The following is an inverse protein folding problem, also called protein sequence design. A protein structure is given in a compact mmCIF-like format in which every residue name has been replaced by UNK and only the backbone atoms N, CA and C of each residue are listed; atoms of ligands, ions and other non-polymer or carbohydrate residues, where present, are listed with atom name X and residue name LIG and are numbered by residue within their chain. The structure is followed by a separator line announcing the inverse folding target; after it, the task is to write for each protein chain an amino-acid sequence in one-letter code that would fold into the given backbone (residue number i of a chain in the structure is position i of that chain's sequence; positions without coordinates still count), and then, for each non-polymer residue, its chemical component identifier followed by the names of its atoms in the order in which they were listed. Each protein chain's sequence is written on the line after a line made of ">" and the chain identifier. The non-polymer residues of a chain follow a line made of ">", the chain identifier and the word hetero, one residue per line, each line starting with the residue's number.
data_IF_049168937850
#
_entry.id   IF_049168937850
#
_cell.length_a   1.000
_cell.length_b   1.000
_cell.length_c   1.000
_cell.angle_alpha   90.00
_cell.angle_beta   90.00
_cell.angle_gamma   90.00
#
_symmetry.space_group_name_H-M   'P 1'
#
loop_
_entity.id
_entity.type
_entity.pdbx_description
1 polymer ?
#
# COMPACT_ATOMS: atom_id res chain seq x y z
N UNK A 1 -13.06 38.65 6.91
CA UNK A 1 -12.87 37.77 6.95
C UNK A 1 -13.64 36.41 7.30
N UNK A 2 -14.54 36.06 5.95
CA UNK A 2 -15.77 35.47 5.96
C UNK A 2 -14.79 33.51 5.42
N UNK A 3 -15.36 32.67 6.92
CA UNK A 3 -15.33 30.99 6.66
C UNK A 3 -16.46 30.68 5.90
N UNK A 4 -15.94 30.30 5.12
CA UNK A 4 -16.58 29.58 4.21
C UNK A 4 -17.17 28.17 4.71
N UNK A 5 -18.35 27.95 4.95
CA UNK A 5 -18.66 26.84 5.58
C UNK A 5 -19.49 26.13 4.16
N UNK A 6 -19.37 25.37 3.69
CA UNK A 6 -20.06 24.57 2.76
C UNK A 6 -21.81 24.46 2.88
N UNK A 7 -22.91 25.05 1.88
CA UNK A 7 -24.62 25.21 2.24
C UNK A 7 -25.24 24.23 1.96
N UNK A 8 -24.62 22.64 1.34
CA UNK A 8 -24.93 21.65 1.64
C UNK A 8 -24.25 20.81 1.07
N UNK A 9 -24.64 19.41 1.65
CA UNK A 9 -23.89 18.12 1.10
C UNK A 9 -25.22 16.97 0.33
N UNK A 10 -24.84 17.11 -1.14
CA UNK A 10 -25.98 16.55 -2.30
C UNK A 10 -26.25 14.77 -1.55
N UNK A 11 -24.89 14.45 -1.24
CA UNK A 11 -24.62 12.58 0.02
C UNK A 11 -23.23 12.73 0.46
N UNK A 12 -23.50 11.65 1.20
CA UNK A 12 -22.16 11.16 2.17
C UNK A 12 -22.51 9.86 2.88
N UNK A 13 -22.14 8.77 1.95
CA UNK A 13 -22.00 7.79 2.62
C UNK A 13 -20.71 7.21 2.93
N UNK A 14 -20.82 6.69 4.16
CA UNK A 14 -20.06 5.95 5.53
C UNK A 14 -20.54 4.91 5.11
N UNK A 15 -19.70 3.59 4.28
CA UNK A 15 -19.41 2.36 4.40
C UNK A 15 -18.56 2.19 5.83
N UNK A 16 -19.45 1.72 6.73
CA UNK A 16 -18.35 1.15 7.79
C UNK A 16 -19.04 -0.09 7.58
N UNK A 17 -17.56 -1.01 7.19
CA UNK A 17 -17.26 -2.17 6.79
C UNK A 17 -17.60 -3.08 8.81
N UNK A 18 -17.81 -4.00 8.76
CA UNK A 18 -18.14 -5.10 10.29
C UNK A 18 -16.50 -4.84 10.78
N UNK A 19 -16.07 -4.19 11.12
CA UNK A 19 -14.63 -4.83 11.56
C UNK A 19 -14.71 -6.01 12.98
N UNK A 20 -14.96 -7.58 11.40
CA UNK A 20 -14.84 -8.65 12.07
C UNK A 20 -13.58 -8.57 12.85
N UNK A 21 -13.77 -8.80 14.39
CA UNK A 21 -12.72 -9.45 15.12
C UNK A 21 -11.84 -10.78 14.29
N UNK A 22 -11.06 -10.49 13.60
CA UNK A 22 -10.44 -11.92 12.90
C UNK A 22 -10.05 -12.69 13.92
N UNK A 23 -10.20 -14.23 14.07
CA UNK A 23 -9.54 -15.12 14.93
C UNK A 23 -8.38 -15.10 14.82
N UNK A 24 -7.57 -15.83 15.23
CA UNK A 24 -6.03 -17.01 15.62
C UNK A 24 -5.78 -17.13 14.37
N UNK A 25 -6.50 -17.22 12.98
CA UNK A 25 -5.89 -17.82 11.52
C UNK A 25 -4.77 -16.79 10.95
N UNK A 26 -3.84 -16.63 10.61
CA UNK A 26 -2.64 -16.13 10.27
C UNK A 26 -3.63 -15.53 8.45
N UNK A 27 -4.37 -16.64 7.47
CA UNK A 27 -5.11 -16.66 6.47
C UNK A 27 -6.44 -16.02 6.48
N UNK A 28 -6.63 -14.68 5.81
CA UNK A 28 -7.89 -13.91 5.35
C UNK A 28 -8.37 -14.39 3.82
N UNK A 29 -9.27 -15.06 3.75
CA UNK A 29 -9.99 -15.61 2.90
C UNK A 29 -10.43 -14.20 1.83
N UNK A 30 -10.47 -14.44 0.43
CA UNK A 30 -10.77 -13.71 -0.72
C UNK A 30 -12.22 -13.17 0.07
N UNK A 31 -12.79 -11.91 0.07
CA UNK A 31 -13.84 -11.96 0.28
C UNK A 31 -14.70 -11.96 -0.90
N UNK A 32 -16.69 -12.22 -1.15
CA UNK A 32 -17.14 -13.06 -1.58
C UNK A 32 -17.42 -12.18 -3.18
N UNK A 33 -17.37 -10.79 -3.00
CA UNK A 33 -17.25 -10.26 -4.06
C UNK A 33 -16.10 -10.25 -5.23
N UNK A 34 -15.35 -10.90 -4.87
CA UNK A 34 -14.26 -10.69 -5.44
C UNK A 34 -14.27 -12.42 -6.22
N UNK A 35 -14.18 -12.37 -7.78
CA UNK A 35 -13.97 -13.93 -8.20
C UNK A 35 -13.34 -14.20 -8.14
N UNK A 36 -13.58 -15.88 -7.04
CA UNK A 36 -12.68 -16.56 -6.69
C UNK A 36 -12.08 -18.00 -7.86
N UNK A 37 -12.51 -17.54 -8.90
CA UNK A 37 -12.03 -18.68 -10.06
C UNK A 37 -11.62 -18.06 -11.69
N UNK A 38 -10.72 -17.71 -11.94
CA UNK A 38 -10.44 -17.42 -13.55
C UNK A 38 -9.86 -16.58 -13.71
N UNK A 39 -9.71 -15.25 -12.56
CA UNK A 39 -9.29 -14.50 -13.30
C UNK A 39 -7.96 -13.55 -12.57
N UNK A 40 -6.64 -14.74 -12.61
CA UNK A 40 -5.60 -14.45 -12.19
C UNK A 40 -5.27 -14.23 -10.93
N UNK A 41 -6.19 -13.90 -9.81
CA UNK A 41 -5.77 -13.54 -8.89
C UNK A 41 -5.26 -14.94 -7.69
N UNK A 42 -4.40 -14.99 -6.96
CA UNK A 42 -3.89 -16.41 -6.32
C UNK A 42 -3.98 -15.98 -5.10
N UNK A 43 -4.72 -16.36 -4.35
CA UNK A 43 -4.34 -15.62 -2.47
C UNK A 43 -3.57 -16.81 -1.87
N UNK A 44 -2.35 -17.18 -2.00
CA UNK A 44 -1.50 -17.90 -1.28
C UNK A 44 -1.56 -17.93 0.37
N UNK A 45 -1.76 -19.03 0.57
CA UNK A 45 -1.72 -19.66 2.28
C UNK A 45 -1.19 -19.76 2.54
N UNK A 46 -0.49 -18.83 3.49
CA UNK A 46 0.74 -19.37 4.42
C UNK A 46 0.96 -18.64 6.11
N UNK A 47 1.21 -19.32 6.53
CA UNK A 47 1.27 -18.98 8.28
C UNK A 47 2.60 -18.67 8.92
N UNK A 48 3.08 -17.81 7.98
CA UNK A 48 4.60 -17.09 8.50
C UNK A 48 4.26 -15.75 7.86
N UNK A 49 5.36 -14.86 8.07
CA UNK A 49 5.43 -13.31 8.02
C UNK A 49 5.86 -12.59 6.25
N UNK A 50 6.24 -14.04 5.84
CA UNK A 50 6.81 -14.05 4.31
C UNK A 50 5.70 -13.89 3.20
N UNK A 51 4.20 -13.06 3.25
CA UNK A 51 3.65 -13.27 2.43
C UNK A 51 3.61 -12.58 1.20
N UNK A 52 4.25 -11.60 1.49
CA UNK A 52 4.47 -10.83 0.07
C UNK A 52 5.71 -11.43 -0.65
N UNK A 53 6.38 -11.93 -0.08
CA UNK A 53 7.67 -12.99 -1.01
C UNK A 53 7.32 -13.98 -1.78
N UNK A 54 5.66 -14.74 -0.69
CA UNK A 54 5.57 -15.88 -1.45
C UNK A 54 4.48 -15.19 -2.71
N UNK A 55 3.88 -14.18 -2.91
CA UNK A 55 3.16 -13.49 -3.35
C UNK A 55 3.55 -13.29 -4.85
N UNK A 56 5.23 -12.73 -4.53
CA UNK A 56 6.06 -12.27 -5.63
C UNK A 56 6.57 -13.77 -6.57
N UNK A 57 7.11 -14.78 -5.41
CA UNK A 57 7.68 -15.64 -6.38
C UNK A 57 6.28 -16.64 -7.35
N UNK A 58 5.14 -16.59 -6.60
CA UNK A 58 3.93 -16.70 -7.29
C UNK A 58 3.44 -16.53 -8.89
N UNK A 59 3.77 -15.48 -8.73
CA UNK A 59 3.88 -14.66 -9.82
C UNK A 59 4.93 -14.62 -10.81
N UNK A 60 5.68 -14.82 -10.41
CA UNK A 60 7.23 -15.23 -10.81
C UNK A 60 7.40 -16.73 -11.80
N UNK A 61 6.87 -17.63 -10.70
CA UNK A 61 6.91 -19.51 -11.03
C UNK A 61 5.24 -19.34 -11.09
N UNK A 62 4.78 -19.12 -11.77
CA UNK A 62 3.19 -19.61 -11.90
C UNK A 62 2.47 -21.11 -11.95
N UNK A 63 2.25 -21.67 -10.62
CA UNK A 63 2.03 -22.86 -11.20
C UNK A 63 0.29 -23.52 -11.25
N UNK A 64 0.24 -24.46 -12.16
CA UNK A 64 -1.02 -24.68 -12.73
C UNK A 64 -2.35 -25.73 -11.68
N UNK A 65 -1.65 -26.08 -10.73
CA UNK A 65 -2.62 -26.94 -10.11
C UNK A 65 -2.45 -26.39 -8.44
N UNK A 66 -3.82 -26.06 -7.84
CA UNK A 66 -3.41 -25.22 -6.28
C UNK A 66 -2.32 -24.65 -6.23
N UNK A 67 -2.28 -23.02 -6.90
CA UNK A 67 -1.09 -22.78 -6.64
C UNK A 67 -1.24 -21.84 -5.57
N UNK A 68 -2.27 -21.79 -4.54
CA UNK A 68 -2.57 -21.08 -3.20
C UNK A 68 -2.21 -21.98 -1.81
N UNK A 69 -1.59 -23.08 -2.54
CA UNK A 69 -1.39 -24.13 -0.90
C UNK A 69 0.05 -24.55 -1.33
N UNK A 70 0.66 -24.18 0.32
CA UNK A 70 2.15 -24.82 1.06
C UNK A 70 3.29 -24.14 0.12
N UNK A 71 3.41 -22.97 0.26
CA UNK A 71 3.88 -22.21 -0.31
C UNK A 71 5.60 -22.42 -0.43
N UNK A 72 5.68 -22.95 0.94
CA UNK A 72 7.43 -23.88 0.90
C UNK A 72 7.93 -24.68 -0.11
N UNK A 73 6.70 -25.38 -0.30
CA UNK A 73 6.74 -26.40 -1.31
C UNK A 73 6.37 -26.41 -2.58
N UNK A 74 6.14 -25.61 -3.13
CA UNK A 74 5.55 -24.87 -4.92
C UNK A 74 6.80 -23.78 -4.64
N UNK A 75 7.23 -23.05 -4.00
CA UNK A 75 8.12 -21.58 -4.17
C UNK A 75 9.07 -21.68 -3.57
N UNK A 76 9.61 -22.62 -2.26
CA UNK A 76 10.66 -22.53 -1.42
C UNK A 76 12.30 -22.69 -2.24
N UNK A 77 11.96 -23.58 -3.33
CA UNK A 77 13.31 -23.41 -3.90
C UNK A 77 13.65 -22.42 -4.84
N UNK A 78 13.04 -21.44 -4.96
CA UNK A 78 13.09 -20.19 -5.51
C UNK A 78 13.43 -18.99 -4.75
N UNK A 79 13.39 -18.97 -3.08
CA UNK A 79 13.75 -18.00 -2.04
C UNK A 79 15.04 -17.04 -2.59
N UNK A 80 16.05 -17.69 -3.10
CA UNK A 80 17.16 -17.33 -3.06
C UNK A 80 17.09 -16.48 -4.45
N UNK A 81 16.49 -16.74 -5.10
CA UNK A 81 16.26 -15.83 -6.43
C UNK A 81 15.69 -14.77 -5.94
N UNK A 82 14.90 -14.09 -5.18
CA UNK A 82 14.43 -12.82 -3.91
C UNK A 82 15.32 -12.43 -3.40
N UNK A 83 15.97 -11.36 -3.83
CA UNK A 83 16.06 -10.17 -2.60
C UNK A 83 15.36 -9.07 -1.85
N UNK A 84 15.72 -9.83 -0.71
CA UNK A 84 14.78 -9.45 0.35
C UNK A 84 14.96 -8.58 1.81
N UNK A 85 16.24 -8.25 1.63
CA UNK A 85 17.50 -8.27 2.56
C UNK A 85 17.14 -6.71 3.39
N UNK A 86 16.42 -5.49 2.37
CA UNK A 86 16.17 -4.11 2.38
C UNK A 86 14.48 -4.08 2.70
N UNK A 87 13.92 -4.91 2.83
CA UNK A 87 12.45 -5.34 3.18
C UNK A 87 12.12 -5.31 4.17
N UNK A 88 11.31 -4.45 5.07
CA UNK A 88 11.37 -4.93 6.48
C UNK A 88 9.94 -6.07 6.27
N UNK A 89 10.18 -6.96 7.21
CA UNK A 89 8.99 -8.07 6.69
C UNK A 89 8.72 -8.50 8.53
N UNK A 90 7.06 -7.88 8.49
CA UNK A 90 6.25 -7.79 7.54
C UNK A 90 6.12 -6.70 7.15
N UNK A 91 5.94 -6.45 5.35
CA UNK A 91 6.20 -5.65 4.76
C UNK A 91 5.04 -4.34 5.44
N UNK A 92 5.33 -3.10 5.80
CA UNK A 92 4.62 -2.11 6.33
C UNK A 92 3.51 -1.36 5.16
N UNK A 93 1.83 -1.35 5.16
CA UNK A 93 1.38 -0.35 4.58
C UNK A 93 1.09 0.69 4.05
N UNK A 94 2.39 0.93 3.62
CA UNK A 94 2.93 2.33 2.87
C UNK A 94 2.08 1.91 1.58
N UNK A 95 0.88 2.17 1.57
CA UNK A 95 -0.41 2.23 0.02
C UNK A 95 0.17 3.60 -0.23
N UNK A 96 0.69 4.32 0.51
CA UNK A 96 0.74 5.96 0.13
C UNK A 96 1.53 6.53 -1.38
N UNK A 97 3.15 5.64 -1.35
CA UNK A 97 4.09 6.01 -1.98
C UNK A 97 3.89 5.40 -3.39
N UNK A 98 3.95 4.09 -3.25
CA UNK A 98 4.09 3.52 -4.07
C UNK A 98 3.23 3.53 -5.35
N UNK A 99 1.68 4.27 -5.46
CA UNK A 99 1.46 4.96 -6.55
C UNK A 99 1.82 6.20 -7.11
N UNK A 100 2.25 6.48 -6.41
CA UNK A 100 3.07 7.78 -6.71
C UNK A 100 4.55 8.00 -7.68
N UNK A 101 5.28 6.77 -6.92
CA UNK A 101 6.28 6.15 -7.50
C UNK A 101 6.47 5.52 -8.95
N UNK A 102 5.33 4.81 -8.55
CA UNK A 102 4.68 4.26 -9.97
C UNK A 102 3.57 4.61 -11.67
N UNK A 103 4.21 6.21 -10.96
CA UNK A 103 2.94 7.35 -11.49
C UNK A 103 3.58 7.86 -12.43
N UNK A 104 4.99 7.98 -12.15
CA UNK A 104 6.10 8.82 -12.88
C UNK A 104 7.46 7.54 -12.97
N UNK A 105 7.41 6.93 -14.34
CA UNK A 105 9.14 6.02 -15.27
C UNK A 105 9.73 6.16 -14.87
N UNK A 106 10.87 6.09 -14.48
CA UNK A 106 12.50 6.29 -14.04
C UNK A 106 13.06 6.83 -15.46
N UNK A 107 13.90 7.97 -15.05
CA UNK A 107 14.48 8.63 -16.56
C UNK A 107 15.59 7.18 -17.04
N UNK A 108 15.52 7.08 -18.25
CA UNK A 108 16.47 5.79 -19.10
C UNK A 108 18.11 6.34 -18.73
N UNK A 109 18.42 5.85 -18.50
CA UNK A 109 20.08 5.39 -17.96
C UNK A 109 20.72 4.43 -19.16
N UNK A 110 21.90 4.98 -19.82
CA UNK A 110 22.40 4.23 -20.95
C UNK A 110 23.72 4.41 -20.46
N UNK A 111 24.55 2.98 -20.23
CA UNK A 111 25.73 2.88 -19.63
C UNK A 111 26.72 3.45 -21.16
N UNK A 112 28.24 3.62 -20.78
CA UNK A 112 29.42 3.31 -22.01
C UNK A 112 28.80 1.96 -22.79
N UNK A 113 28.84 2.19 -24.37
CA UNK A 113 28.92 0.95 -24.59
C UNK A 113 27.18 0.16 -24.99
N UNK A 114 25.93 0.75 -24.21
CA UNK A 114 24.91 0.36 -24.58
C UNK A 114 24.23 0.70 -25.71
N UNK A 115 24.67 2.14 -26.02
CA UNK A 115 24.38 3.24 -27.41
C UNK A 115 24.72 2.01 -28.63
N UNK A 116 26.17 1.31 -28.58
CA UNK A 116 27.03 0.78 -29.06
C UNK A 116 26.20 -0.67 -29.88
N UNK A 117 25.75 -1.28 -28.55
CA UNK A 117 25.02 -2.71 -28.35
C UNK A 117 23.70 -2.31 -28.95
N UNK A 118 22.74 -1.10 -28.68
CA UNK A 118 20.94 -0.75 -29.41
C UNK A 118 21.76 -1.34 -31.09
N UNK A 119 22.75 0.01 -31.31
CA UNK A 119 23.11 0.16 -33.08
C UNK A 119 22.84 -0.82 -33.92
N UNK A 120 24.07 -1.73 -33.21
CA UNK A 120 24.49 -2.63 -33.81
C UNK A 120 23.88 -4.39 -33.90
N UNK A 121 22.28 -4.16 -32.67
CA UNK A 121 21.56 -5.55 -32.89
C UNK A 121 20.49 -5.17 -33.81
N UNK A 122 20.62 -6.63 -34.55
CA UNK A 122 20.03 -7.22 -35.92
C UNK A 122 17.97 -7.56 -35.21
N UNK A 123 18.19 -8.06 -33.78
CA UNK A 123 17.30 -8.92 -33.25
C UNK A 123 16.40 -8.21 -31.69
N UNK A 124 15.94 -8.70 -31.33
CA UNK A 124 14.58 -7.90 -30.51
C UNK A 124 15.14 -8.50 -29.06
N UNK A 125 15.89 -8.23 -28.01
CA UNK A 125 16.03 -8.94 -27.01
C UNK A 125 15.22 -9.53 -26.53
N UNK A 126 13.62 -9.33 -26.43
CA UNK A 126 12.42 -9.92 -25.54
C UNK A 126 12.24 -10.97 -26.93
N UNK A 127 12.15 -11.26 -28.04
CA UNK A 127 11.08 -12.18 -28.97
C UNK A 127 11.96 -12.64 -29.46
N UNK A 128 13.38 -12.03 -29.60
CA UNK A 128 14.36 -12.91 -30.44
C UNK A 128 14.30 -12.90 -31.96
N UNK A 129 12.99 -12.13 -32.62
CA UNK A 129 13.05 -11.67 -33.73
C UNK A 129 13.97 -10.93 -34.29
N UNK A 130 13.83 -10.60 -35.85
CA UNK A 130 14.90 -9.83 -36.08
C UNK A 130 13.75 -8.25 -36.05
N UNK A 131 15.11 -7.39 -36.36
CA UNK A 131 14.14 -5.55 -36.59
C UNK A 131 13.84 -5.67 -38.50
N UNK A 132 12.58 -5.72 -38.42
CA UNK A 132 12.28 -5.26 -39.91
C UNK A 132 12.57 -4.17 -40.45
N UNK A 133 13.10 -3.62 -41.34
CA UNK A 133 12.81 -1.84 -41.71
C UNK A 133 11.28 -1.64 -41.95
N UNK A 134 10.63 -0.92 -41.37
CA UNK A 134 9.08 -0.33 -42.09
C UNK A 134 8.80 -0.50 -43.37
N UNK A 135 7.92 -0.70 -44.31
CA UNK A 135 7.78 -0.35 -45.79
C UNK A 135 7.82 1.22 -45.81
N UNK A 136 8.37 1.66 -47.21
CA UNK A 136 7.38 2.74 -47.48
C UNK A 136 6.37 3.20 -47.19
N UNK A 137 5.24 2.25 -47.82
CA UNK A 137 3.55 3.19 -47.42
C UNK A 137 3.80 3.41 -45.85
N UNK A 138 3.96 2.61 -45.19
CA UNK A 138 3.92 2.46 -43.60
C UNK A 138 4.85 3.60 -42.95
N UNK A 139 5.82 4.03 -43.54
CA UNK A 139 6.24 5.35 -43.12
C UNK A 139 5.59 6.57 -43.56
N UNK A 140 5.03 6.89 -44.55
CA UNK A 140 4.47 7.88 -45.38
C UNK A 140 2.88 7.88 -44.97
N UNK A 141 2.26 7.07 -44.30
CA UNK A 141 0.99 7.02 -43.66
C UNK A 141 1.89 7.33 -41.96
N UNK A 142 3.34 7.36 -41.52
CA UNK A 142 3.10 7.75 -40.55
C UNK A 142 3.15 9.29 -40.70
N UNK A 143 4.10 9.54 -41.49
CA UNK A 143 4.75 11.15 -41.47
C UNK A 143 3.39 11.70 -41.92
N UNK A 144 2.48 11.59 -43.02
CA UNK A 144 1.06 12.53 -42.93
C UNK A 144 0.50 12.54 -41.66
N UNK A 145 -0.02 11.54 -40.61
CA UNK A 145 -0.50 11.45 -39.82
C UNK A 145 0.45 12.75 -38.57
N UNK A 146 1.50 12.18 -38.90
CA UNK A 146 2.17 13.25 -37.73
C UNK A 146 2.46 14.87 -37.96
N UNK A 147 2.62 14.92 -39.38
CA UNK A 147 2.14 16.24 -39.77
C UNK A 147 0.57 16.98 -39.40
N UNK A 148 -0.76 16.07 -39.78
CA UNK A 148 -1.98 16.70 -39.21
C UNK A 148 -2.13 17.02 -37.79
N UNK A 149 -1.27 15.97 -36.70
CA UNK A 149 -0.92 16.13 -35.50
C UNK A 149 -0.45 17.26 -35.43
N UNK A 150 0.52 17.58 -35.94
CA UNK A 150 1.08 19.11 -35.51
C UNK A 150 0.36 20.49 -36.24
N UNK A 151 -0.50 20.15 -37.07
CA UNK A 151 -1.50 20.68 -37.39
C UNK A 151 -2.59 21.32 -36.47
N UNK A 152 -3.04 20.32 -35.96
CA UNK A 152 -3.85 20.45 -35.13
C UNK A 152 -2.83 21.28 -33.57
N UNK A 153 -1.85 20.51 -33.59
CA UNK A 153 -1.06 21.52 -32.00
C UNK A 153 -1.38 22.91 -32.45
N UNK A 154 -0.61 23.60 -33.76
CA UNK A 154 -0.61 24.91 -33.86
C UNK A 154 -1.94 25.50 -33.83
N UNK A 155 -3.14 24.99 -34.20
CA UNK A 155 -4.02 25.61 -34.33
C UNK A 155 -4.79 25.48 -32.75
N UNK A 156 -4.44 25.23 -32.01
CA UNK A 156 -5.32 24.86 -30.32
C UNK A 156 -4.31 26.16 -29.68
N UNK A 157 -2.99 26.57 -30.58
CA UNK A 157 -2.19 27.44 -29.37
C UNK A 157 -2.98 28.52 -30.03
N UNK A 158 -3.29 28.85 -31.73
CA UNK A 158 -3.46 29.59 -31.79
C UNK A 158 -5.08 30.29 -31.34
N UNK A 159 -6.14 29.31 -31.30
CA UNK A 159 -7.54 29.24 -30.63
C UNK A 159 -7.39 29.54 -29.49
N UNK A 160 -6.85 29.02 -28.63
CA UNK A 160 -6.98 29.17 -26.91
C UNK A 160 -8.23 27.94 -26.86
N UNK A 161 -8.11 26.75 -27.65
CA UNK A 161 -9.45 25.85 -27.60
C UNK A 161 -9.09 24.31 -28.10
N UNK A 162 -9.52 23.36 -27.30
CA UNK A 162 -8.97 22.07 -27.73
C UNK A 162 -9.68 22.08 -29.19
N UNK A 163 -9.28 21.00 -30.14
CA UNK A 163 -9.54 20.67 -31.02
C UNK A 163 -10.67 19.81 -31.61
N UNK A 164 -12.36 19.90 -32.11
CA UNK A 164 -12.31 19.11 -32.00
C UNK A 164 -12.57 17.28 -32.72
N UNK A 165 -11.61 17.53 -33.65
CA UNK A 165 -11.14 16.10 -33.82
C UNK A 165 -9.66 15.95 -33.33
N UNK A 166 -9.21 16.31 -32.61
CA UNK A 166 -8.00 15.83 -31.29
C UNK A 166 -7.86 14.36 -31.13
N UNK A 167 -8.73 14.09 -30.48
CA UNK A 167 -9.36 12.68 -30.26
C UNK A 167 -8.40 11.56 -31.48
N UNK A 168 -9.50 11.64 -32.35
CA UNK A 168 -9.15 11.10 -34.03
C UNK A 168 -7.86 10.81 -34.46
N UNK A 169 -7.53 12.51 -34.53
CA UNK A 169 -5.92 12.47 -35.08
C UNK A 169 -4.89 11.96 -34.42
N UNK A 170 -5.07 11.73 -32.85
CA UNK A 170 -4.47 10.87 -31.96
C UNK A 170 -4.52 9.43 -32.54
N UNK A 171 -5.52 8.86 -32.46
CA UNK A 171 -5.79 8.09 -32.40
C UNK A 171 -5.35 7.52 -34.14
N UNK A 172 -5.42 7.83 -35.19
CA UNK A 172 -4.84 7.91 -36.44
C UNK A 172 -3.15 7.77 -36.15
N UNK A 173 -2.56 9.00 -35.58
CA UNK A 173 -0.98 8.96 -35.53
C UNK A 173 -0.94 8.19 -34.50
N UNK A 174 -1.53 7.41 -33.05
CA UNK A 174 -1.32 6.10 -32.69
C UNK A 174 -1.25 5.23 -33.33
N UNK A 175 -2.16 4.55 -34.07
CA UNK A 175 -2.33 3.61 -35.29
C UNK A 175 -1.11 3.40 -36.00
N UNK A 176 -0.45 4.70 -36.89
CA UNK A 176 0.67 4.78 -37.81
C UNK A 176 1.88 4.30 -37.14
N UNK A 177 2.08 5.13 -35.79
CA UNK A 177 3.07 4.79 -35.01
C UNK A 177 3.37 3.16 -34.52
N UNK A 178 2.35 3.01 -34.32
CA UNK A 178 2.38 0.89 -34.05
C UNK A 178 2.35 0.07 -34.68
N UNK A 179 2.24 0.47 -36.24
CA UNK A 179 2.47 -0.46 -37.60
C UNK A 179 3.82 -0.71 -38.16
N UNK A 180 4.36 0.66 -37.72
CA UNK A 180 5.66 1.06 -38.49
C UNK A 180 6.86 -0.45 -36.83
N UNK A 181 6.07 -0.60 -35.95
CA UNK A 181 6.50 -1.79 -35.15
C UNK A 181 8.75 -1.24 -35.30
N UNK A 182 8.55 -0.06 -34.89
CA UNK A 182 10.12 -0.06 -34.93
C UNK A 182 10.94 -0.51 -33.89
N UNK A 183 12.38 -0.37 -34.11
CA UNK A 183 13.34 -0.84 -33.09
C UNK A 183 13.43 0.86 -32.11
N UNK A 184 13.13 -0.21 -30.67
CA UNK A 184 13.08 1.23 -29.40
C UNK A 184 13.97 0.49 -28.63
N UNK A 185 14.51 1.15 -27.70
CA UNK A 185 15.28 0.78 -26.20
C UNK A 185 14.03 0.42 -25.39
N UNK A 186 14.39 -0.87 -24.68
CA UNK A 186 13.70 -1.01 -23.64
C UNK A 186 14.24 -1.03 -22.41
N UNK A 187 13.68 -0.54 -21.51
CA UNK A 187 14.69 0.13 -20.10
C UNK A 187 13.54 -0.27 -18.78
N UNK A 188 14.20 -1.01 -17.78
CA UNK A 188 13.20 -0.69 -16.05
C UNK A 188 13.37 0.17 -16.16
N UNK A 189 11.24 -0.01 -15.89
CA UNK A 189 10.70 2.04 -15.26
C UNK A 189 11.18 2.09 -14.28
N UNK A 190 11.46 1.03 -13.09
CA UNK A 190 11.89 1.26 -11.56
C UNK A 190 13.36 1.88 -11.67
N UNK A 191 14.15 1.23 -11.97
CA UNK A 191 15.75 1.60 -11.78
C UNK A 191 16.32 2.51 -13.16
N UNK A 192 15.59 2.63 -14.40
CA UNK A 192 16.44 3.34 -15.25
C UNK A 192 17.18 2.60 -16.29
N UNK A 193 17.50 1.56 -15.79
CA UNK A 193 18.54 0.67 -16.62
C UNK A 193 18.20 0.29 -17.79
N UNK A 194 18.85 0.56 -19.08
CA UNK A 194 18.77 -0.61 -20.37
C UNK A 194 18.92 -1.89 -20.29
N UNK A 195 17.81 -2.42 -20.78
CA UNK A 195 17.92 -3.65 -20.67
C UNK A 195 17.91 -4.31 -22.10
N UNK A 196 17.67 -3.89 -23.34
CA UNK A 196 18.09 -4.30 -24.57
C UNK A 196 17.60 -3.62 -25.92
N UNK A 197 17.89 -4.00 -26.95
CA UNK A 197 16.66 -3.51 -28.14
C UNK A 197 15.61 -4.24 -28.55
N UNK A 198 14.19 -3.18 -28.64
CA UNK A 198 12.84 -4.19 -28.22
C UNK A 198 12.57 -3.89 -29.86
N UNK A 199 11.35 -4.36 -30.34
CA UNK A 199 10.21 -4.04 -31.22
C UNK A 199 9.47 -3.42 -30.31
N UNK A 200 8.54 -1.90 -30.59
CA UNK A 200 7.28 -1.12 -29.98
C UNK A 200 6.78 -1.89 -29.53
N UNK A 201 6.03 -2.90 -30.32
CA UNK A 201 5.13 -3.57 -29.45
C UNK A 201 5.49 -4.64 -28.66
N UNK A 202 7.22 -5.06 -28.27
CA UNK A 202 7.02 -5.86 -27.13
C UNK A 202 7.42 -5.28 -26.32
N UNK A 203 8.29 -3.94 -26.42
CA UNK A 203 8.20 -3.09 -25.21
C UNK A 203 7.28 -2.74 -24.52
N UNK A 204 6.02 -2.39 -25.32
CA UNK A 204 4.54 -1.89 -24.70
C UNK A 204 3.66 -3.16 -24.14
N UNK A 205 4.50 -4.60 -24.22
CA UNK A 205 3.74 -5.34 -23.18
C UNK A 205 4.41 -5.44 -22.25
N UNK A 206 5.67 -4.95 -22.04
CA UNK A 206 6.48 -4.84 -20.47
C UNK A 206 6.35 -3.30 -19.98
N UNK A 207 5.79 -2.47 -20.48
CA UNK A 207 5.35 -1.38 -19.93
C UNK A 207 4.39 -1.58 -18.72
N UNK A 208 5.41 -1.18 -17.67
CA UNK A 208 4.56 -1.07 -15.89
C UNK A 208 4.12 0.87 -16.29
N UNK A 209 2.54 0.66 -15.86
CA UNK A 209 1.95 1.85 -15.85
C UNK A 209 0.61 1.79 -15.12
N UNK A 210 0.20 2.51 -14.46
CA UNK A 210 -0.77 2.56 -12.97
C UNK A 210 -2.50 1.88 -13.37
N UNK A 211 -2.44 2.06 -15.00
CA UNK A 211 -3.70 1.10 -15.43
C UNK A 211 -3.74 -0.27 -15.97
N UNK A 212 -2.64 -0.51 -16.80
CA UNK A 212 -2.92 -1.78 -17.28
C UNK A 212 -1.56 -2.99 -16.35
N UNK A 213 -1.06 -2.80 -15.32
CA UNK A 213 -0.72 -3.79 -14.12
C UNK A 213 -1.42 -3.72 -13.05
N UNK A 214 -2.61 -4.19 -12.63
CA UNK A 214 -3.18 -4.30 -11.64
C UNK A 214 -2.41 -5.40 -10.67
N UNK A 215 -1.43 -5.40 -10.13
CA UNK A 215 -0.60 -6.33 -8.73
C UNK A 215 -1.32 -6.17 -7.67
N UNK A 216 -2.65 -6.60 -7.70
CA UNK A 216 -3.55 -6.63 -6.10
C UNK A 216 -2.73 -7.30 -5.36
N UNK A 217 -2.08 -6.16 -4.45
CA UNK A 217 -0.88 -6.70 -3.84
C UNK A 217 -2.19 -6.32 -1.90
N UNK A 218 -2.37 -7.86 -2.13
CA UNK A 218 -3.31 -7.70 -0.50
C UNK A 218 -2.70 -8.48 0.14
N UNK A 219 -1.71 -7.38 1.04
CA UNK A 219 -1.04 -7.84 2.19
C UNK A 219 -1.75 -8.03 3.41
N UNK A 220 -1.99 -8.79 3.96
CA UNK A 220 -2.77 -8.97 5.26
C UNK A 220 -2.02 -10.00 6.21
N UNK A 221 -1.01 -9.88 7.02
CA UNK A 221 -0.75 -10.24 7.93
C UNK A 221 -0.35 -9.57 9.36
N UNK A 222 -1.69 -8.77 9.84
CA UNK A 222 -2.11 -8.04 10.93
C UNK A 222 -1.47 -9.12 12.08
N UNK A 223 -0.30 -9.66 12.37
CA UNK A 223 0.51 -10.16 13.53
C UNK A 223 0.98 -8.78 14.03
N UNK A 224 0.30 -8.55 15.13
CA UNK A 224 1.32 -7.24 15.52
C UNK A 224 0.11 -5.90 15.65
N UNK A 225 -0.72 -5.46 14.91
CA UNK A 225 -1.80 -4.85 14.46
C UNK A 225 -3.06 -4.78 15.58
N UNK A 226 -3.85 -6.51 15.18
CA UNK A 226 -4.83 -6.45 16.12
C UNK A 226 -5.42 -5.69 17.24
N UNK A 227 -4.20 -5.08 18.06
CA UNK A 227 -4.34 -4.89 19.12
C UNK A 227 -4.42 -3.20 19.50
N UNK A 228 -3.91 -2.34 18.44
CA UNK A 228 -3.95 -1.23 17.81
C UNK A 228 -4.69 -0.35 19.09
N UNK A 229 -6.35 -1.11 18.16
CA UNK A 229 -7.63 -0.59 18.37
C UNK A 229 -8.44 -0.63 20.14
N UNK A 230 -7.30 -1.44 20.52
CA UNK A 230 -7.74 -2.13 22.12
C UNK A 230 -7.07 -1.10 23.12
N UNK A 231 -8.21 -1.49 24.39
CA UNK A 231 -7.29 -0.92 25.62
C UNK A 231 -6.65 -1.99 26.05
N UNK A 232 -5.45 -0.89 26.87
CA UNK A 232 -4.92 -1.64 28.05
C UNK A 232 -4.92 -2.58 28.49
N UNK A 233 -6.17 -2.20 29.13
CA UNK A 233 -6.59 -3.63 30.30
C UNK A 233 -7.16 -4.93 29.50
N UNK A 234 -7.82 -5.24 28.11
CA UNK A 234 -7.55 -5.91 27.22
C UNK A 234 -6.39 -6.79 26.98
N UNK A 235 -5.64 -5.75 26.59
CA UNK A 235 -4.44 -6.30 26.21
C UNK A 235 -3.68 -6.89 27.13
N UNK A 236 -3.55 -6.94 28.19
CA UNK A 236 -3.14 -7.48 29.63
C UNK A 236 -3.82 -8.41 29.39
N UNK A 237 -5.04 -8.65 29.77
CA UNK A 237 -5.57 -9.47 29.80
C UNK A 237 -5.70 -10.60 28.61
N UNK A 238 -5.04 -10.59 27.39
CA UNK A 238 -4.76 -11.75 26.50
C UNK A 238 -3.38 -12.32 26.65
N UNK A 239 -2.50 -10.93 27.54
CA UNK A 239 -0.94 -11.99 28.18
C UNK A 239 -1.85 -12.60 29.36
N UNK A 240 -3.01 -12.71 29.84
CA UNK A 240 -2.80 -13.79 30.77
C UNK A 240 -3.11 -13.11 32.23
N UNK A 241 -2.80 -11.69 31.98
CA UNK A 241 -2.88 -11.34 33.15
C UNK A 241 -2.12 -11.51 34.38
N UNK A 242 -1.02 -12.31 33.99
CA UNK A 242 -0.20 -12.61 35.32
C UNK A 242 1.00 -11.63 35.16
N UNK A 243 1.35 -11.44 36.17
CA UNK A 243 2.45 -10.18 36.61
C UNK A 243 4.17 -11.17 35.88
N UNK A 244 4.40 -12.60 35.98
CA UNK A 244 5.13 -12.72 35.37
C UNK A 244 5.68 -12.66 33.84
N UNK A 245 4.59 -11.92 32.96
CA UNK A 245 4.65 -12.22 31.91
C UNK A 245 5.13 -10.07 31.69
N UNK A 246 5.20 -9.52 32.21
CA UNK A 246 5.58 -8.39 32.13
C UNK A 246 6.85 -7.86 32.73
N UNK A 247 7.94 -8.51 32.91
CA UNK A 247 9.47 -9.30 33.44
C UNK A 247 9.89 -7.41 33.62
N UNK A 248 9.75 -6.86 32.20
CA UNK A 248 10.81 -5.37 32.07
C UNK A 248 10.21 -4.51 32.81
N UNK A 249 8.64 -4.39 33.14
CA UNK A 249 7.71 -3.53 33.44
C UNK A 249 7.98 -3.74 35.32
N UNK A 250 7.95 -4.72 35.62
CA UNK A 250 8.13 -5.22 37.05
C UNK A 250 9.65 -5.05 37.02
N UNK A 251 10.89 -5.31 36.92
CA UNK A 251 12.11 -4.57 36.53
C UNK A 251 12.42 -3.66 37.28
N UNK A 252 11.99 -3.17 36.27
CA UNK A 252 11.97 -1.27 36.06
C UNK A 252 11.66 -1.04 37.40
N UNK A 253 10.27 -0.72 37.60
CA UNK A 253 9.64 0.05 38.94
C UNK A 253 10.05 -0.88 39.95
N UNK A 254 10.29 -2.04 40.21
CA UNK A 254 10.77 -2.67 41.69
C UNK A 254 12.36 -1.63 41.60
N UNK A 255 13.09 -1.94 41.04
CA UNK A 255 14.71 -1.41 40.82
C UNK A 255 14.15 0.31 41.33
N UNK A 256 13.20 1.33 40.81
CA UNK A 256 12.42 2.44 41.35
C UNK A 256 11.94 2.37 42.80
N UNK A 257 11.64 1.07 43.93
CA UNK A 257 11.29 1.10 45.12
C UNK A 257 9.74 0.81 44.92
N UNK A 258 9.45 0.79 44.18
CA UNK A 258 7.67 0.60 44.08
C UNK A 258 7.26 -0.88 44.25
N UNK A 259 5.85 -1.14 45.12
CA UNK A 259 5.83 -2.30 45.65
C UNK A 259 5.18 -2.91 44.63
N UNK A 260 4.77 -4.44 44.43
CA UNK A 260 4.28 -4.80 43.22
C UNK A 260 2.70 -4.91 43.17
N UNK A 261 1.81 -4.34 44.32
CA UNK A 261 0.54 -3.58 44.14
C UNK A 261 0.37 -2.38 43.53
N UNK A 262 1.31 -1.54 44.05
CA UNK A 262 1.84 -0.22 43.01
C UNK A 262 1.73 -0.33 41.54
N UNK A 263 2.69 -1.37 40.94
CA UNK A 263 2.67 -2.24 39.78
C UNK A 263 1.65 -2.86 38.98
N UNK A 264 0.89 -3.16 39.64
CA UNK A 264 0.05 -3.89 39.27
C UNK A 264 -1.32 -2.92 38.64
N UNK A 265 -1.08 -1.73 39.21
CA UNK A 265 -1.96 -0.18 38.97
C UNK A 265 -1.92 -0.50 37.41
N UNK A 266 -0.54 -0.25 36.94
CA UNK A 266 -0.09 0.21 35.48
C UNK A 266 -0.75 -1.10 34.62
N UNK A 267 -1.24 -1.92 34.98
CA UNK A 267 -1.56 -3.50 33.89
C UNK A 267 -2.89 -3.20 33.00
N UNK A 268 -3.67 -1.23 33.55
CA UNK A 268 -4.91 -0.69 33.14
C UNK A 268 -5.19 0.39 32.86
N UNK A 269 -5.50 1.04 31.96
CA UNK A 269 -5.79 2.53 31.59
C UNK A 269 -6.06 3.56 33.03
N UNK A 270 -5.52 4.07 33.44
CA UNK A 270 -5.81 5.27 34.42
C UNK A 270 -7.17 5.92 33.90
N UNK A 271 -7.94 6.31 34.70
CA UNK A 271 -9.18 6.95 34.85
C UNK A 271 -9.38 8.05 34.98
N UNK A 272 -9.34 9.27 34.12
CA UNK A 272 -9.28 10.92 34.83
C UNK A 272 -10.84 11.82 34.28
N UNK A 273 -10.33 12.59 35.25
CA UNK A 273 -11.95 13.55 35.04
C UNK A 273 -11.70 14.94 34.04
N UNK A 274 -11.64 14.50 33.31
CA UNK A 274 -11.59 15.73 31.84
C UNK A 274 -12.18 16.78 31.64
N UNK A 275 -13.92 16.66 31.98
CA UNK A 275 -14.58 17.82 32.21
C UNK A 275 -14.53 18.20 33.30
N UNK A 276 -14.24 17.91 34.33
CA UNK A 276 -13.92 18.77 35.54
C UNK A 276 -12.37 19.22 35.51
N UNK A 277 -11.52 18.84 34.70
CA UNK A 277 -9.95 19.75 34.46
C UNK A 277 -10.33 20.80 33.71
N UNK A 278 -11.07 21.78 33.68
CA UNK A 278 -11.43 22.85 32.91
C UNK A 278 -10.72 24.28 33.14
N UNK A 279 -9.10 23.88 34.33
CA UNK A 279 -8.74 25.21 34.65
C UNK A 279 -7.61 24.67 35.38
N UNK A 280 -6.40 25.61 35.24
CA UNK A 280 -5.10 25.07 35.86
C UNK A 280 -4.61 24.76 37.01
N UNK A 281 -5.68 25.28 37.76
CA UNK A 281 -5.89 25.30 39.69
C UNK A 281 -6.00 24.33 39.86
N UNK A 282 -6.86 23.46 38.87
CA UNK A 282 -7.26 21.86 39.67
C UNK A 282 -6.22 20.71 38.73
N UNK A 283 -5.10 20.98 38.65
CA UNK A 283 -3.90 20.16 38.39
C UNK A 283 -3.40 20.48 39.82
N UNK A 284 -3.15 21.53 40.68
CA UNK A 284 -2.75 21.73 41.74
C UNK A 284 -3.27 21.05 43.50
N UNK A 285 -5.18 20.56 42.87
CA UNK A 285 -5.58 19.48 43.86
C UNK A 285 -4.45 18.32 44.08
N UNK A 286 -4.26 18.59 45.30
CA UNK A 286 -4.11 17.41 46.02
C UNK A 286 -5.18 16.00 46.56
N UNK A 287 -6.14 16.08 45.62
CA UNK A 287 -7.05 14.78 46.21
C UNK A 287 -7.95 15.45 45.05
N UNK A 288 -8.06 13.89 44.08
CA UNK A 288 -9.71 13.97 43.40
C UNK A 288 -10.70 14.29 43.14
N UNK A 289 -11.32 14.91 42.43
CA UNK A 289 -12.66 15.75 42.70
C UNK A 289 -14.02 14.75 43.47
N UNK A 290 -14.86 14.46 43.73
CA UNK A 290 -15.72 13.67 44.06
C UNK A 290 -16.43 13.00 42.84
N UNK A 291 -17.06 12.03 42.45
CA UNK A 291 -17.23 10.99 41.36
C UNK A 291 -18.71 11.92 40.58
N UNK A 292 -19.04 12.68 40.89
CA UNK A 292 -19.92 13.28 40.35
C UNK A 292 -18.73 14.21 39.32
N UNK A 293 -17.94 14.50 39.33
CA UNK A 293 -17.06 15.32 38.87
C UNK A 293 -16.31 14.38 38.29
N UNK A 294 -16.32 13.03 37.75
CA UNK A 294 -16.22 12.26 36.64
C UNK A 294 -16.67 11.93 35.75
N UNK A 295 -18.31 13.11 35.35
CA UNK A 295 -19.60 13.17 34.31
C UNK A 295 -18.70 12.86 33.09
N UNK A 296 -18.53 12.46 32.18
CA UNK A 296 -18.62 12.51 30.88
C UNK A 296 -19.51 13.20 30.05
N UNK A 297 -19.22 14.50 29.89
CA UNK A 297 -20.28 14.97 28.40
C UNK A 297 -20.12 14.08 27.42
N UNK A 298 -18.84 14.02 26.69
CA UNK A 298 -18.87 12.49 25.92
C UNK A 298 -19.77 11.51 25.77
N UNK A 299 -19.67 10.82 26.55
CA UNK A 299 -20.28 9.57 26.85
C UNK A 299 -21.67 9.83 27.33
N UNK A 300 -22.08 10.73 27.88
CA UNK A 300 -23.02 11.02 28.80
C UNK A 300 -23.31 10.18 29.89
N UNK A 301 -22.62 9.73 30.91
CA UNK A 301 -22.31 8.89 31.91
C UNK A 301 -21.80 9.32 33.08
N UNK A 302 -21.78 9.07 34.45
CA UNK A 302 -21.10 8.90 35.29
C UNK A 302 -19.97 7.84 35.50
N UNK A 303 -18.57 8.21 35.71
CA UNK A 303 -17.84 6.92 36.27
C UNK A 303 -18.17 5.84 36.62
N UNK A 304 -18.27 4.58 36.99
CA UNK A 304 -18.61 3.10 37.42
C UNK A 304 -17.84 3.33 38.85
N UNK A 305 -17.96 2.83 40.10
CA UNK A 305 -17.52 2.80 41.27
C UNK A 305 -16.17 1.98 41.30
N UNK A 306 -15.88 0.93 40.49
CA UNK A 306 -15.29 0.54 40.48
C UNK A 306 -14.05 1.04 39.72
N UNK A 307 -14.12 2.24 38.83
CA UNK A 307 -12.91 3.00 38.00
C UNK A 307 -13.18 4.29 39.13
N UNK A 308 -13.87 4.57 39.95
CA UNK A 308 -13.23 5.58 40.75
C UNK A 308 -12.51 5.51 41.93
N UNK A 309 -12.80 3.78 42.36
CA UNK A 309 -12.36 3.53 43.35
C UNK A 309 -10.22 2.47 42.47
N UNK A 310 -10.14 2.42 41.78
CA UNK A 310 -8.98 2.89 40.63
C UNK A 310 -8.22 4.00 40.36
N UNK A 311 -9.31 4.81 40.32
CA UNK A 311 -8.54 6.46 40.27
C UNK A 311 -8.05 6.51 41.53
N UNK A 312 -8.73 6.67 42.62
CA UNK A 312 -8.43 6.70 44.28
C UNK A 312 -7.07 6.17 44.53
N UNK A 313 -6.49 4.49 44.33
CA UNK A 313 -5.96 4.01 44.36
C UNK A 313 -4.29 4.41 43.30
N UNK A 314 -4.78 5.18 42.18
CA UNK A 314 -3.52 5.06 41.39
C UNK A 314 -2.79 6.88 41.80
N UNK A 315 -4.30 7.74 42.39
CA UNK A 315 -3.90 9.01 42.73
C UNK A 315 -2.87 8.85 44.20
N UNK A 316 -3.06 7.88 45.02
CA UNK A 316 -2.15 7.40 46.37
C UNK A 316 -1.08 7.24 46.19
#
# INVERSE_FOLDING_TARGET
>A
MSDAYPEYIEEFSIEISDFNLIGPTAYISLPETLPKRNNGIINIKNNDDWCFGWSVLGALHPVKVHPERNPHQLYGGFVEELNMEDIPIPVPEEQATIQEDLSAPAEMILKPGDLKSYNEATECWICKKSFIKPSQEALQKFEEAKYRLLEIKEWELCMEKEHPEKKKIQKEYREALSALNRKVKDYDHISGKFRGPAHDACNKKLRIGSFEMKVPLICHNFRGFQHMGMGLDKLVEYLGGKIEKFTLTVRYFTEKGYSIDKIKLLFRKGVFPYDWTNAWEKFDKTSLPHRKGFYSLFSQQNISKEDYEHAQKMFS
#
